data_IF_602701597091
#
_entry.id   IF_602701597091
#
_cell.length_a   1.000
_cell.length_b   1.000
_cell.length_c   1.000
_cell.angle_alpha   90.00
_cell.angle_beta   90.00
_cell.angle_gamma   90.00
#
_symmetry.space_group_name_H-M   'P 1'
#
loop_
_entity.id
_entity.type
_entity.pdbx_description
1 polymer ?
#
# COMPACT_ATOMS: atom_id res chain seq x y z
N UNK A 1 -12.39 14.08 4.02
CA UNK A 1 -11.20 14.93 4.84
C UNK A 1 -10.72 13.58 5.59
N UNK A 2 -10.76 12.27 6.11
CA UNK A 2 -10.08 12.08 6.75
C UNK A 2 -9.09 11.43 6.90
N UNK A 3 -8.75 11.11 5.34
CA UNK A 3 -7.35 11.23 5.05
C UNK A 3 -6.22 12.39 5.09
N UNK A 4 -6.72 13.35 5.56
CA UNK A 4 -5.78 14.53 5.68
C UNK A 4 -5.73 14.89 7.40
N UNK A 5 -6.58 14.35 7.77
CA UNK A 5 -6.30 13.90 9.62
C UNK A 5 -5.36 12.86 9.75
N UNK A 6 -4.75 12.04 8.98
CA UNK A 6 -3.96 11.33 9.06
C UNK A 6 -2.28 12.02 8.77
N UNK A 7 -2.64 12.31 7.91
CA UNK A 7 -1.43 13.53 7.39
C UNK A 7 -1.07 14.18 8.61
N UNK A 8 -1.75 15.13 9.17
CA UNK A 8 -1.61 16.11 10.41
C UNK A 8 -1.16 15.09 11.05
N UNK A 9 -1.75 13.99 11.78
CA UNK A 9 -1.32 13.47 12.94
C UNK A 9 0.31 12.94 12.76
N UNK A 10 0.19 12.48 11.90
CA UNK A 10 2.01 12.24 10.63
C UNK A 10 2.75 12.49 11.17
N UNK A 11 2.61 14.26 10.61
CA UNK A 11 3.36 15.35 10.89
C UNK A 11 3.95 15.62 12.19
N UNK A 12 2.50 15.93 12.77
CA UNK A 12 2.76 16.00 14.74
C UNK A 12 3.72 15.10 15.10
N UNK A 13 3.75 13.96 14.91
CA UNK A 13 4.18 12.17 15.49
C UNK A 13 5.96 12.76 14.74
N UNK A 14 6.15 13.13 13.72
CA UNK A 14 7.53 13.28 13.11
C UNK A 14 8.34 14.15 14.08
N UNK A 15 7.35 15.57 14.39
CA UNK A 15 7.84 16.58 15.10
C UNK A 15 8.11 16.16 16.06
N UNK A 16 7.81 15.21 17.25
CA UNK A 16 7.97 14.54 18.87
C UNK A 16 8.89 13.74 18.44
N UNK A 17 8.96 13.33 17.31
CA UNK A 17 10.25 12.10 16.67
C UNK A 17 11.36 12.88 17.22
N UNK A 18 11.45 13.62 15.91
CA UNK A 18 12.72 14.54 15.70
C UNK A 18 13.09 15.63 17.16
N UNK A 19 11.80 16.56 17.90
CA UNK A 19 12.19 16.73 19.23
C UNK A 19 13.18 15.23 20.22
N UNK A 20 12.74 13.89 20.13
CA UNK A 20 13.06 13.41 21.15
C UNK A 20 14.45 12.67 20.64
N UNK A 21 14.44 12.66 18.99
CA UNK A 21 15.98 12.54 18.63
C UNK A 21 17.09 13.60 19.07
N UNK A 22 16.77 14.40 18.55
CA UNK A 22 17.38 15.75 19.59
C UNK A 22 18.08 16.01 21.06
N UNK A 23 17.10 15.69 21.58
CA UNK A 23 17.16 15.79 22.85
C UNK A 23 18.26 14.39 23.82
N UNK A 24 18.11 13.24 22.01
CA UNK A 24 18.90 12.02 23.16
C UNK A 24 19.81 11.86 21.99
N UNK A 25 20.82 12.54 21.23
CA UNK A 25 21.28 12.36 20.21
C UNK A 25 22.85 12.01 20.70
N UNK A 26 22.98 12.07 22.47
CA UNK A 26 24.40 12.12 23.29
C UNK A 26 24.65 10.47 22.78
N UNK A 27 25.97 10.34 23.20
CA UNK A 27 26.35 9.24 22.69
C UNK A 27 26.21 8.50 24.15
N UNK A 28 25.80 6.96 23.97
CA UNK A 28 25.93 5.98 25.29
C UNK A 28 26.65 4.79 24.31
N UNK A 29 27.60 4.17 25.37
CA UNK A 29 28.18 3.22 25.42
C UNK A 29 26.96 1.97 25.18
N UNK A 30 27.08 1.33 23.95
CA UNK A 30 26.30 0.02 23.64
C UNK A 30 27.03 -1.19 22.84
N UNK A 31 27.06 -2.55 24.01
CA UNK A 31 27.14 -3.49 23.54
C UNK A 31 26.36 -4.02 22.47
N UNK A 32 27.36 -4.19 21.12
CA UNK A 32 26.86 -5.39 20.23
C UNK A 32 27.59 -6.43 20.28
N UNK A 33 26.51 -7.08 19.84
CA UNK A 33 27.12 -8.88 19.52
C UNK A 33 28.59 -8.73 19.37
N UNK A 34 29.38 -8.25 18.64
CA UNK A 34 30.59 -8.27 18.21
C UNK A 34 31.56 -7.49 18.73
N UNK A 35 31.05 -6.70 20.16
CA UNK A 35 32.53 -5.64 20.36
C UNK A 35 31.54 -4.24 21.11
N UNK A 36 31.98 -3.51 21.55
CA UNK A 36 31.43 -2.11 22.26
C UNK A 36 31.73 -0.76 21.32
N UNK A 37 30.80 0.02 21.26
CA UNK A 37 31.10 0.90 20.54
C UNK A 37 30.01 2.24 21.25
N UNK A 38 30.04 3.07 21.03
CA UNK A 38 29.29 4.51 21.10
C UNK A 38 28.44 5.30 20.01
N UNK A 39 26.83 5.08 20.25
CA UNK A 39 26.38 5.24 19.19
C UNK A 39 24.90 6.07 20.43
N UNK A 40 24.38 7.45 19.65
CA UNK A 40 22.95 7.62 20.15
C UNK A 40 21.67 6.14 20.48
N UNK A 41 21.21 6.43 21.48
CA UNK A 41 20.05 5.71 22.33
C UNK A 41 19.33 5.36 20.63
N UNK A 42 18.70 6.65 20.18
CA UNK A 42 17.67 6.94 19.73
C UNK A 42 17.79 6.05 18.47
N UNK A 43 18.74 6.16 17.62
CA UNK A 43 19.54 5.41 16.58
C UNK A 43 19.10 4.03 16.18
N UNK A 44 19.61 3.48 17.46
CA UNK A 44 19.43 2.14 17.99
C UNK A 44 18.00 1.49 17.56
N UNK A 45 17.04 2.47 18.95
CA UNK A 45 15.35 2.12 18.81
C UNK A 45 14.91 2.86 17.48
N UNK A 46 15.18 3.66 16.69
CA UNK A 46 14.52 4.00 15.38
C UNK A 46 14.75 2.73 14.27
N UNK A 47 16.25 2.12 14.00
CA UNK A 47 16.75 0.83 13.42
C UNK A 47 15.87 0.09 13.81
N UNK A 48 15.49 -0.95 15.16
CA UNK A 48 15.22 -1.87 15.70
C UNK A 48 13.72 -1.57 15.46
N UNK A 49 12.83 -0.43 15.46
CA UNK A 49 11.28 -0.41 15.16
C UNK A 49 11.37 -0.20 14.08
N UNK A 50 11.95 0.08 13.18
CA UNK A 50 12.05 -0.32 11.13
C UNK A 50 12.11 -1.70 10.85
N UNK A 51 12.84 -2.31 11.83
CA UNK A 51 13.49 -3.87 11.44
C UNK A 51 11.89 -4.62 11.70
N UNK A 52 11.67 -4.40 12.74
CA UNK A 52 10.27 -4.89 13.31
C UNK A 52 8.94 -4.72 12.20
N UNK A 53 9.00 -3.44 12.03
CA UNK A 53 8.21 -3.05 10.93
C UNK A 53 8.63 -3.85 9.77
N UNK A 54 9.52 -3.64 9.11
CA UNK A 54 9.85 -4.49 7.80
C UNK A 54 9.05 -6.16 7.65
N UNK A 55 9.98 -6.16 9.12
CA UNK A 55 9.40 -7.76 9.38
C UNK A 55 7.77 -7.80 9.44
N UNK A 56 7.03 -7.45 10.01
CA UNK A 56 5.60 -7.33 10.30
C UNK A 56 5.50 -7.36 8.39
N UNK A 57 5.92 -5.94 7.83
CA UNK A 57 5.08 -5.64 6.19
C UNK A 57 5.08 -7.24 5.48
N UNK A 58 6.68 -8.05 5.52
CA UNK A 58 7.19 -8.87 5.47
C UNK A 58 6.22 -10.13 5.26
N UNK A 59 5.82 -10.41 6.46
CA UNK A 59 4.52 -11.35 6.93
C UNK A 59 3.27 -10.85 6.54
N UNK A 60 2.95 -9.77 6.73
CA UNK A 60 1.74 -9.24 6.59
C UNK A 60 1.38 -9.74 4.59
N UNK A 61 2.67 -9.48 3.80
CA UNK A 61 2.13 -9.37 2.37
C UNK A 61 2.04 -10.88 2.22
N UNK A 62 3.16 -11.83 2.34
CA UNK A 62 3.17 -13.07 2.66
C UNK A 62 1.59 -13.78 2.42
N UNK A 63 0.70 -13.09 3.49
CA UNK A 63 -0.82 -13.84 4.13
C UNK A 63 -1.40 -12.99 3.20
N UNK A 64 -1.57 -11.81 2.70
CA UNK A 64 -2.53 -10.87 1.20
C UNK A 64 -2.15 -12.01 0.19
N UNK A 65 -1.13 -12.21 -0.06
CA UNK A 65 -0.89 -13.10 -1.62
C UNK A 65 -1.66 -14.29 -1.34
N UNK A 66 -1.55 -15.14 -0.37
CA UNK A 66 -2.10 -16.36 0.25
C UNK A 66 -3.90 -16.11 -0.33
N UNK A 67 -3.82 -15.18 0.89
CA UNK A 67 -5.39 -14.74 0.62
C UNK A 67 -5.97 -14.42 -0.89
N UNK A 68 -5.28 -13.47 -1.67
CA UNK A 68 -5.79 -13.55 -3.10
C UNK A 68 -5.66 -14.95 -3.66
N UNK A 69 -5.05 -15.71 -3.63
CA UNK A 69 -4.56 -17.27 -4.65
C UNK A 69 -5.86 -17.97 -3.76
N UNK A 70 -6.47 -17.43 -2.91
CA UNK A 70 -8.01 -18.48 -2.17
C UNK A 70 -9.00 -17.78 -3.03
N UNK A 71 -9.09 -16.59 -2.59
CA UNK A 71 -10.14 -15.81 -3.76
C UNK A 71 -10.00 -15.99 -4.88
N UNK A 72 -9.36 -15.80 -6.26
CA UNK A 72 -9.10 -16.51 -6.81
C UNK A 72 -9.19 -18.06 -7.08
N UNK A 73 -9.21 -19.08 -6.54
CA UNK A 73 -9.75 -19.82 -6.60
C UNK A 73 -11.13 -20.54 -6.36
N UNK A 74 -11.86 -19.71 -5.42
CA UNK A 74 -13.07 -19.84 -5.11
C UNK A 74 -14.07 -19.03 -5.80
N UNK A 75 -12.96 -17.83 -6.41
CA UNK A 75 -14.16 -17.09 -7.48
C UNK A 75 -14.46 -17.93 -8.89
N UNK A 76 -13.37 -18.79 -9.28
CA UNK A 76 -13.20 -19.63 -10.15
C UNK A 76 -13.94 -20.83 -10.40
N UNK A 77 -14.32 -21.28 -8.91
CA UNK A 77 -15.21 -22.52 -8.53
C UNK A 77 -16.84 -21.66 -8.53
N UNK A 78 -16.88 -20.70 -7.91
CA UNK A 78 -18.39 -20.25 -8.15
C UNK A 78 -18.80 -20.26 -10.04
N UNK A 79 -17.33 -19.76 -10.97
CA UNK A 79 -17.56 -19.46 -12.14
C UNK A 79 -17.62 -20.85 -12.95
N UNK A 80 -17.28 -22.09 -12.50
CA UNK A 80 -17.50 -23.08 -13.16
C UNK A 80 -18.82 -23.63 -12.93
N UNK A 81 -19.48 -23.25 -11.40
CA UNK A 81 -20.83 -23.88 -11.11
C UNK A 81 -21.79 -23.17 -11.68
N UNK A 82 -21.91 -21.98 -11.63
CA UNK A 82 -22.63 -20.77 -12.12
C UNK A 82 -22.11 -20.98 -14.14
N UNK A 83 -21.72 -21.69 -14.48
CA UNK A 83 -21.34 -21.73 -16.14
C UNK A 83 -22.95 -22.72 -16.22
N UNK A 84 -24.11 -21.65 -16.64
CA UNK A 84 -24.83 -22.24 -17.67
C UNK A 84 -24.00 -22.30 -19.30
N UNK A 85 -23.96 -22.94 -19.91
CA UNK A 85 -24.11 -23.40 -21.82
C UNK A 85 -23.85 -21.98 -21.94
N UNK A 86 -22.91 -21.23 -22.29
CA UNK A 86 -22.60 -19.85 -23.36
C UNK A 86 -21.40 -19.50 -22.92
N UNK A 87 -20.69 -19.03 -23.62
CA UNK A 87 -19.43 -18.33 -24.16
C UNK A 87 -19.61 -17.07 -23.62
N UNK A 88 -19.98 -16.22 -22.83
CA UNK A 88 -19.39 -14.66 -22.71
C UNK A 88 -18.27 -14.16 -22.37
N UNK A 89 -17.01 -14.20 -22.69
CA UNK A 89 -16.74 -13.21 -23.37
C UNK A 89 -16.33 -11.81 -22.39
N UNK A 90 -14.49 -11.70 -22.94
CA UNK A 90 -14.05 -10.59 -22.94
C UNK A 90 -14.40 -9.79 -22.14
N UNK A 91 -14.15 -8.91 -20.98
CA UNK A 91 -14.41 -7.68 -20.92
C UNK A 91 -12.94 -6.89 -20.61
N UNK A 92 -12.23 -6.68 -21.73
CA UNK A 92 -11.41 -5.55 -21.88
C UNK A 92 -11.80 -4.28 -21.90
N UNK A 93 -12.18 -3.52 -21.30
CA UNK A 93 -12.71 -2.26 -20.76
C UNK A 93 -12.05 -1.29 -21.00
N UNK A 94 -11.98 -1.32 -22.28
CA UNK A 94 -10.84 0.53 -22.94
C UNK A 94 -12.14 0.90 -23.51
N UNK A 95 -12.22 2.81 -22.97
CA UNK A 95 -13.05 3.27 -23.23
C UNK A 95 -12.93 4.11 -24.53
N UNK A 96 -13.94 3.72 -25.37
CA UNK A 96 -13.76 4.90 -27.14
C UNK A 96 -15.02 4.68 -27.02
N UNK A 97 -15.51 6.21 -26.51
CA UNK A 97 -16.23 6.75 -27.27
C UNK A 97 -16.31 7.10 -28.57
N UNK A 98 -17.07 7.26 -29.46
CA UNK A 98 -16.87 7.65 -31.09
C UNK A 98 -18.00 7.61 -31.49
N UNK A 99 -18.97 8.51 -31.10
CA UNK A 99 -20.56 8.66 -32.12
C UNK A 99 -20.15 9.57 -32.77
N UNK A 100 -19.68 9.67 -34.02
CA UNK A 100 -20.03 10.78 -35.05
C UNK A 100 -21.23 10.48 -36.13
N UNK A 101 -22.32 10.94 -35.89
CA UNK A 101 -23.57 11.03 -36.86
C UNK A 101 -22.99 11.89 -37.52
N UNK A 102 -22.39 11.84 -38.66
CA UNK A 102 -22.45 12.98 -40.39
C UNK A 102 -24.28 12.24 -40.66
N UNK A 103 -24.79 13.57 -40.85
CA UNK A 103 -24.69 13.66 -42.16
C UNK A 103 -25.98 14.85 -42.43
N UNK A 104 -25.81 16.08 -42.88
CA UNK A 104 -26.33 17.45 -43.69
C UNK A 104 -28.01 16.73 -44.01
N UNK A 105 -28.89 18.15 -43.95
CA UNK A 105 -29.73 18.71 -45.25
C UNK A 105 -30.28 19.14 -44.30
N UNK A 106 -30.57 20.77 -44.51
CA UNK A 106 -31.34 21.41 -45.20
C UNK A 106 -30.95 23.28 -44.39
N UNK A 107 -30.63 23.56 -45.61
CA UNK A 107 -31.37 24.78 -45.86
C UNK A 107 -33.00 25.16 -45.77
N UNK A 108 -33.36 26.32 -44.94
CA UNK A 108 -34.58 26.93 -45.54
C UNK A 108 -34.47 28.46 -44.25
N UNK A 109 -34.54 29.48 -44.49
CA UNK A 109 -34.93 30.80 -44.41
C UNK A 109 -34.18 31.54 -43.13
#
# INVERSE_FOLDING_TARGET
MKGQTYILLAVVFAVVIAIFAVINVDAVEVDYLFGTGEAPLILIILFSVLMGAIITASVGVIRVIRLQKELRAAKAEINNLNSPENPVLDVESEPTETNDLEENDDKVK
#
